data_IF_980878355192
#
_entry.id   IF_980878355192
#
_cell.length_a   1.000
_cell.length_b   1.000
_cell.length_c   1.000
_cell.angle_alpha   90.00
_cell.angle_beta   90.00
_cell.angle_gamma   90.00
#
_symmetry.space_group_name_H-M   'P 1'
#
loop_
_entity.id
_entity.type
_entity.pdbx_description
1 polymer ?
#
# COMPACT_ATOMS: atom_id res chain seq x y z
N UNK A 1 -9.24 4.63 -1.98
CA UNK A 1 -9.29 3.74 -3.99
C UNK A 1 -10.38 2.79 -3.56
N UNK A 2 -11.48 2.48 -4.76
CA UNK A 2 -12.58 1.75 -4.11
C UNK A 2 -13.03 0.56 -5.80
N UNK A 3 -12.68 -0.50 -5.84
CA UNK A 3 -12.73 -1.44 -4.52
C UNK A 3 -11.24 -1.02 -4.29
N UNK A 4 -10.45 -1.60 -2.87
CA UNK A 4 -9.61 -1.84 -1.91
C UNK A 4 -10.03 -2.97 -0.84
N UNK A 5 -8.66 -3.45 -0.65
CA UNK A 5 -8.40 -3.98 0.69
C UNK A 5 -9.19 -3.52 1.86
N UNK A 6 -10.65 -4.20 2.23
CA UNK A 6 -11.38 -3.58 3.36
C UNK A 6 -10.93 -2.88 4.51
N UNK A 7 -9.65 -3.64 5.46
CA UNK A 7 -9.04 -3.30 6.20
C UNK A 7 -8.82 -1.80 6.53
N UNK A 8 -8.67 -0.69 5.42
CA UNK A 8 -8.29 0.58 5.09
C UNK A 8 -9.74 1.43 6.21
N UNK A 9 -10.69 0.68 5.46
CA UNK A 9 -12.11 1.33 6.18
C UNK A 9 -12.02 0.47 7.35
N UNK A 10 -12.21 -0.56 7.71
CA UNK A 10 -12.60 -1.09 9.46
C UNK A 10 -11.33 -0.81 10.26
N UNK A 11 -10.50 -0.69 9.84
CA UNK A 11 -9.47 0.37 10.95
C UNK A 11 -9.40 1.57 11.47
N UNK A 12 -10.72 2.53 9.93
CA UNK A 12 -10.51 3.60 10.82
C UNK A 12 -12.40 3.42 11.15
N UNK A 13 -13.05 2.73 11.11
CA UNK A 13 -13.86 2.20 12.26
C UNK A 13 -13.95 2.10 13.60
N UNK A 14 -13.02 0.80 13.95
CA UNK A 14 -12.69 1.18 14.76
C UNK A 14 -11.99 2.18 15.72
N UNK A 15 -11.48 2.85 14.77
CA UNK A 15 -10.61 4.33 15.53
C UNK A 15 -11.65 5.21 15.61
N UNK A 16 -12.86 5.22 15.43
CA UNK A 16 -14.21 6.32 15.07
C UNK A 16 -13.95 7.03 14.60
N UNK A 17 -13.31 7.06 13.20
CA UNK A 17 -12.99 8.17 12.37
C UNK A 17 -13.92 8.33 10.92
N UNK A 18 -14.50 7.06 10.82
CA UNK A 18 -15.90 7.07 9.88
C UNK A 18 -17.05 7.72 9.46
N UNK A 19 -17.42 8.65 10.51
CA UNK A 19 -18.45 8.62 10.95
C UNK A 19 -19.91 8.15 10.89
N UNK A 20 -21.12 7.86 9.96
CA UNK A 20 -22.28 7.59 10.48
C UNK A 20 -22.33 6.61 9.13
N UNK A 21 -22.40 5.55 9.28
CA UNK A 21 -22.47 4.19 8.31
C UNK A 21 -24.67 4.69 7.87
N UNK A 22 -24.48 4.97 5.70
CA UNK A 22 -25.81 4.74 5.22
C UNK A 22 -25.99 3.66 4.83
N UNK A 23 -27.11 2.39 5.34
CA UNK A 23 -27.03 1.00 4.66
C UNK A 23 -27.63 1.27 3.06
N UNK A 24 -28.01 2.36 2.76
CA UNK A 24 -29.24 2.50 1.44
C UNK A 24 -27.71 2.23 0.59
N UNK A 25 -26.76 3.05 0.80
CA UNK A 25 -25.61 3.41 0.16
C UNK A 25 -24.11 2.28 0.44
N UNK A 26 -24.27 1.70 1.10
CA UNK A 26 -23.08 0.75 1.75
C UNK A 26 -22.04 1.79 2.24
N UNK A 27 -22.11 3.23 2.51
CA UNK A 27 -20.91 4.30 2.85
C UNK A 27 -20.49 4.81 4.33
N UNK A 28 -19.66 5.22 4.57
CA UNK A 28 -19.30 6.19 5.87
C UNK A 28 -19.69 7.67 5.50
N UNK A 29 -19.85 8.49 6.09
CA UNK A 29 -20.26 9.68 5.86
C UNK A 29 -18.88 10.75 5.78
N UNK A 30 -17.29 10.44 6.61
CA UNK A 30 -16.31 10.78 6.38
C UNK A 30 -15.16 10.09 5.56
N UNK A 31 -15.76 9.12 4.82
CA UNK A 31 -14.79 7.94 3.78
C UNK A 31 -15.30 8.62 2.78
N UNK A 32 -14.16 9.60 2.18
CA UNK A 32 -14.12 9.37 0.30
C UNK A 32 -13.78 8.25 -0.40
N UNK A 33 -14.58 7.71 -1.24
CA UNK A 33 -14.52 6.95 -2.30
C UNK A 33 -14.00 7.27 -3.42
N UNK A 34 -12.96 6.58 -3.74
CA UNK A 34 -12.24 7.27 -5.37
C UNK A 34 -12.46 6.11 -6.12
N UNK A 35 -13.17 6.17 -6.84
CA UNK A 35 -13.80 5.34 -8.05
C UNK A 35 -12.18 4.34 -8.80
N UNK A 36 -11.99 3.09 -8.69
CA UNK A 36 -11.06 3.24 -9.37
C UNK A 36 -11.71 1.42 -10.74
N UNK A 37 -12.11 1.75 -12.03
CA UNK A 37 -12.90 1.53 -12.74
C UNK A 37 -11.63 1.22 -13.69
N UNK A 38 -12.57 0.15 -15.09
CA UNK A 38 -12.21 0.39 -16.46
C UNK A 38 -12.42 1.99 -17.34
N UNK A 39 -13.47 2.59 -16.60
CA UNK A 39 -13.19 3.96 -17.83
C UNK A 39 -12.26 4.84 -17.31
N UNK A 40 -12.13 5.17 -16.41
CA UNK A 40 -10.83 5.63 -15.31
C UNK A 40 -9.66 5.01 -15.19
N UNK A 41 -9.31 3.45 -16.63
CA UNK A 41 -7.92 3.13 -16.72
C UNK A 41 -7.46 2.44 -14.91
N UNK A 42 -8.31 2.58 -13.95
CA UNK A 42 -7.78 2.07 -12.66
C UNK A 42 -7.06 3.14 -12.22
N UNK A 43 -7.20 4.07 -12.15
CA UNK A 43 -6.30 5.89 -11.97
C UNK A 43 -7.60 5.98 -11.10
N UNK A 44 -6.95 6.83 -10.00
CA UNK A 44 -8.08 7.18 -9.10
C UNK A 44 -8.02 8.47 -9.06
N UNK A 45 -8.54 9.44 -9.24
CA UNK A 45 -8.96 11.02 -9.21
C UNK A 45 -8.73 11.97 -7.96
N UNK A 46 -8.08 12.58 -8.21
CA UNK A 46 -7.58 13.42 -6.92
C UNK A 46 -8.99 13.69 -6.07
N UNK A 47 -9.45 13.50 -4.89
CA UNK A 47 -10.70 13.85 -4.05
C UNK A 47 -10.93 15.75 -4.09
N UNK A 48 -12.08 15.83 -4.15
CA UNK A 48 -12.62 17.30 -4.48
C UNK A 48 -12.28 17.86 -3.13
N UNK A 49 -12.81 17.36 -1.76
CA UNK A 49 -12.35 17.28 -0.63
C UNK A 49 -11.51 16.97 0.00
N UNK A 50 -10.75 17.41 0.66
CA UNK A 50 -9.20 17.65 1.33
C UNK A 50 -9.12 16.12 2.97
N UNK A 51 -8.76 15.25 2.37
CA UNK A 51 -8.47 13.86 3.46
C UNK A 51 -7.39 14.29 4.33
N UNK A 52 -7.70 13.84 5.35
CA UNK A 52 -6.63 13.74 6.34
C UNK A 52 -5.54 12.80 6.14
N UNK A 53 -6.28 11.52 5.77
CA UNK A 53 -5.43 10.08 5.29
C UNK A 53 -5.65 9.78 4.10
N UNK A 54 -4.61 9.15 3.15
CA UNK A 54 -5.01 9.03 2.13
C UNK A 54 -4.34 7.23 2.17
N UNK A 55 -4.94 6.27 1.49
CA UNK A 55 -5.00 5.26 1.32
C UNK A 55 -4.38 5.23 -0.26
N UNK A 56 -3.19 4.49 -0.46
CA UNK A 56 -3.36 3.54 -1.84
C UNK A 56 -2.27 2.61 -1.41
N UNK A 57 -3.40 1.55 -1.80
CA UNK A 57 -2.67 0.21 -1.89
C UNK A 57 -1.95 -0.07 -3.64
N UNK A 58 -0.71 0.06 -4.05
CA UNK A 58 -0.28 -0.51 -5.32
C UNK A 58 0.83 -0.84 -5.17
N UNK A 59 0.65 -2.13 -5.61
CA UNK A 59 -0.42 -2.95 -6.68
C UNK A 59 -1.56 -3.08 -5.95
N UNK A 60 -2.85 -2.77 -6.74
CA UNK A 60 -3.94 -2.88 -6.12
C UNK A 60 -4.57 -4.60 -5.40
N UNK A 61 -5.14 -4.35 -4.10
CA UNK A 61 -6.03 -5.79 -3.91
C UNK A 61 -7.28 -5.04 -3.56
N UNK A 62 -8.24 -5.50 -4.78
CA UNK A 62 -7.67 -6.58 -5.58
C UNK A 62 -8.09 -6.84 -6.88
N UNK A 63 -7.92 -5.46 -7.65
CA UNK A 63 -7.57 -5.02 -9.01
C UNK A 63 -6.89 -5.70 -9.77
N UNK A 64 -5.35 -5.97 -9.09
CA UNK A 64 -3.86 -6.29 -9.29
C UNK A 64 -3.56 -4.88 -10.38
N UNK A 65 -4.30 -3.47 -10.26
CA UNK A 65 -3.36 -2.82 -11.23
C UNK A 65 -2.61 -1.74 -10.42
N UNK A 66 -1.77 -0.68 -10.51
CA UNK A 66 -1.30 0.34 -10.27
C UNK A 66 -1.43 1.14 -11.11
N UNK A 67 -0.32 2.21 -10.51
CA UNK A 67 -0.35 3.56 -11.31
C UNK A 67 1.02 3.88 -12.10
N UNK A 68 1.60 4.50 -12.39
CA UNK A 68 3.13 5.20 -13.37
C UNK A 68 3.44 6.07 -11.92
N UNK A 69 4.96 6.24 -11.75
CA UNK A 69 5.58 6.79 -11.03
C UNK A 69 5.12 8.64 -10.71
N UNK A 70 4.59 9.27 -12.22
CA UNK A 70 4.57 10.50 -12.88
C UNK A 70 3.05 10.49 -11.91
N UNK A 71 1.97 9.71 -11.75
CA UNK A 71 1.03 9.76 -11.56
C UNK A 71 1.01 9.77 -9.96
N UNK A 72 2.25 9.00 -9.18
CA UNK A 72 2.00 8.80 -8.11
C UNK A 72 2.33 10.06 -7.50
N UNK A 73 3.53 10.74 -8.17
CA UNK A 73 4.24 11.90 -7.95
C UNK A 73 2.64 13.32 -7.77
N UNK A 74 2.12 13.04 -8.76
CA UNK A 74 0.75 13.78 -7.88
C UNK A 74 -0.09 13.76 -6.90
N UNK A 75 0.03 12.80 -6.25
CA UNK A 75 -0.59 12.49 -5.34
C UNK A 75 0.12 12.36 -3.97
N UNK A 76 1.51 12.46 -4.16
CA UNK A 76 3.07 12.98 -3.63
C UNK A 76 2.33 14.44 -3.17
N UNK A 77 2.66 15.38 -4.39
CA UNK A 77 2.41 16.86 -4.64
C UNK A 77 1.02 17.30 -3.76
N UNK A 78 -0.24 16.24 -4.18
CA UNK A 78 -1.34 17.09 -3.49
C UNK A 78 -1.23 16.70 -1.90
N UNK A 79 -1.06 15.88 -1.32
CA UNK A 79 -0.70 15.32 -0.01
C UNK A 79 0.13 16.66 0.62
N UNK A 80 1.13 16.88 0.18
CA UNK A 80 2.33 17.93 0.71
C UNK A 80 1.62 19.53 0.57
N UNK A 81 0.87 19.73 -0.79
CA UNK A 81 0.27 21.26 -0.53
C UNK A 81 -0.95 21.32 0.71
N UNK A 82 -1.39 19.66 0.88
CA UNK A 82 -3.51 20.15 1.56
C UNK A 82 -2.91 19.54 2.98
N UNK A 83 -1.52 19.25 3.43
CA UNK A 83 -1.04 18.75 4.82
C UNK A 83 -1.58 17.03 4.74
N UNK A 84 -2.15 16.60 3.97
CA UNK A 84 -2.46 15.37 4.40
C UNK A 84 -1.45 14.16 4.63
N UNK A 85 -1.80 12.98 4.71
CA UNK A 85 -0.76 12.08 5.35
C UNK A 85 -0.97 10.58 4.16
N UNK A 86 -0.40 9.83 3.21
CA UNK A 86 -0.75 9.00 2.58
C UNK A 86 0.01 7.68 3.24
N UNK A 87 -1.11 6.78 3.16
CA UNK A 87 -0.56 5.73 4.10
C UNK A 87 -0.46 4.66 2.48
N UNK A 88 1.09 4.29 2.21
CA UNK A 88 0.87 3.45 1.11
C UNK A 88 1.43 1.78 1.35
N UNK A 89 0.70 1.67 0.72
CA UNK A 89 0.77 -0.05 0.93
C UNK A 89 1.72 -0.71 0.09
N UNK A 90 2.52 -0.98 0.33
CA UNK A 90 3.31 -2.23 -0.81
C UNK A 90 3.60 -3.37 -1.19
N UNK A 91 2.65 -3.91 -0.45
CA UNK A 91 3.02 -5.31 0.18
C UNK A 91 2.75 -6.12 -1.33
N UNK A 92 2.60 -5.76 -2.70
CA UNK A 92 2.94 -6.29 -3.38
C UNK A 92 3.80 -5.55 -4.64
N UNK A 93 4.71 -4.89 -4.10
CA UNK A 93 5.59 -4.46 -4.90
C UNK A 93 6.34 -4.74 -5.61
N UNK A 94 6.96 -6.36 -4.83
CA UNK A 94 7.65 -7.45 -5.94
C UNK A 94 7.09 -7.68 -7.26
N UNK A 95 5.87 -7.58 -7.59
CA UNK A 95 5.52 -7.87 -8.89
C UNK A 95 5.37 -7.02 -9.65
N UNK A 96 5.74 -5.99 -9.59
CA UNK A 96 6.33 -5.20 -10.56
C UNK A 96 6.83 -5.36 -11.62
N UNK A 97 6.73 -5.00 -12.89
CA UNK A 97 7.32 -5.66 -13.60
C UNK A 97 7.55 -4.27 -15.00
N UNK A 98 7.02 -3.26 -14.76
CA UNK A 98 7.32 -2.15 -15.75
C UNK A 98 8.35 -1.26 -15.10
N UNK A 99 8.98 -0.35 -15.76
CA UNK A 99 9.84 0.38 -15.30
C UNK A 99 9.51 1.92 -15.03
N UNK A 100 8.10 1.98 -15.29
CA UNK A 100 7.74 3.38 -14.93
C UNK A 100 6.77 3.85 -14.33
N UNK A 101 7.16 2.34 -13.20
CA UNK A 101 6.19 2.27 -11.97
C UNK A 101 6.87 2.00 -10.94
N UNK A 102 7.04 2.38 -9.23
CA UNK A 102 7.60 3.24 -8.28
C UNK A 102 7.93 1.89 -7.65
N UNK A 103 8.52 1.33 -7.30
CA UNK A 103 8.39 0.00 -5.93
C UNK A 103 8.36 0.60 -5.00
N UNK A 104 8.42 2.20 -4.29
CA UNK A 104 8.54 2.52 -3.48
C UNK A 104 8.25 3.99 -3.53
N UNK A 105 7.26 4.60 -2.27
CA UNK A 105 6.70 5.98 -2.50
C UNK A 105 8.09 7.08 -2.22
N UNK A 106 9.01 6.72 -1.83
CA UNK A 106 10.24 7.52 -1.57
C UNK A 106 10.70 7.74 -2.84
N UNK A 107 10.75 7.27 -3.76
CA UNK A 107 11.11 7.45 -5.02
C UNK A 107 10.39 8.60 -5.86
N UNK A 108 9.70 9.10 -5.26
CA UNK A 108 8.61 10.41 -5.34
C UNK A 108 9.47 11.25 -4.61
N UNK A 109 9.06 12.80 -5.80
CA UNK A 109 10.02 13.51 -4.65
C UNK A 109 9.37 14.65 -3.38
N UNK A 110 9.49 14.66 -2.35
CA UNK A 110 8.77 14.91 -1.34
C UNK A 110 7.93 14.14 -0.74
N UNK A 111 7.85 12.99 -0.76
CA UNK A 111 6.74 11.81 -0.29
C UNK A 111 7.66 11.67 1.11
N UNK A 112 9.30 11.81 1.18
CA UNK A 112 9.52 11.59 2.82
C UNK A 112 8.43 12.83 3.74
N UNK A 113 7.94 13.59 3.26
CA UNK A 113 7.36 14.99 4.75
C UNK A 113 5.89 14.52 4.38
N UNK A 114 5.34 13.68 4.02
CA UNK A 114 4.05 13.21 3.71
C UNK A 114 3.81 11.55 3.77
N UNK A 115 4.40 10.96 3.32
CA UNK A 115 4.18 9.51 3.56
C UNK A 115 4.80 8.45 4.23
N UNK A 116 3.75 7.68 4.84
CA UNK A 116 4.48 6.53 5.49
C UNK A 116 4.30 5.03 4.31
N UNK A 117 5.09 4.42 4.39
CA UNK A 117 5.21 2.98 3.55
C UNK A 117 5.07 1.41 4.37
N UNK A 118 4.17 0.85 3.70
CA UNK A 118 4.07 -0.37 4.38
C UNK A 118 4.38 -1.36 3.98
N UNK A 119 5.42 -2.45 3.82
CA UNK A 119 6.42 -3.40 3.20
C UNK A 119 5.51 -5.02 4.08
N UNK A 120 5.61 -6.05 3.14
CA UNK A 120 5.24 -7.06 3.85
C UNK A 120 6.20 -8.22 3.07
N UNK A 121 6.54 -8.74 3.77
CA UNK A 121 6.83 -10.06 3.41
C UNK A 121 6.16 -11.43 2.79
N UNK A 122 4.44 -11.00 3.73
CA UNK A 122 3.78 -12.25 3.29
C UNK A 122 3.62 -12.77 1.82
N UNK A 123 3.69 -11.40 0.81
CA UNK A 123 3.24 -12.16 -0.43
C UNK A 123 5.22 -12.38 -1.33
N UNK A 124 5.99 -11.50 -1.28
CA UNK A 124 7.02 -11.61 -1.62
C UNK A 124 7.84 -12.69 -1.41
N UNK A 125 7.88 -13.10 0.08
CA UNK A 125 8.61 -14.26 0.49
C UNK A 125 7.94 -15.37 0.89
N UNK A 126 6.60 -15.45 0.83
CA UNK A 126 5.55 -16.60 1.06
C UNK A 126 5.63 -16.54 2.65
N UNK A 127 5.94 -15.40 3.40
CA UNK A 127 5.67 -15.80 5.10
C UNK A 127 4.23 -14.93 5.50
N UNK A 128 3.10 -15.49 4.69
CA UNK A 128 1.66 -15.05 5.29
C UNK A 128 1.70 -16.06 6.85
N UNK A 129 2.23 -17.02 6.95
CA UNK A 129 2.16 -18.21 8.13
C UNK A 129 3.28 -17.27 9.23
N UNK A 130 4.18 -16.80 8.66
CA UNK A 130 5.60 -16.04 9.54
C UNK A 130 5.20 -14.87 10.20
N UNK A 131 4.24 -13.84 9.64
CA UNK A 131 3.89 -12.82 10.11
C UNK A 131 4.75 -11.48 10.75
N UNK A 132 5.35 -11.51 9.44
CA UNK A 132 6.56 -10.25 9.47
C UNK A 132 6.16 -9.44 8.41
N UNK A 133 5.94 -7.82 8.54
CA UNK A 133 6.33 -7.06 8.15
C UNK A 133 6.85 -5.71 8.67
N UNK A 134 6.88 -4.26 7.93
CA UNK A 134 7.93 -3.24 8.67
C UNK A 134 6.81 -1.75 8.10
N UNK A 135 7.07 -0.72 8.71
CA UNK A 135 6.59 0.41 8.73
C UNK A 135 7.70 1.24 8.77
N UNK A 136 7.65 2.05 7.24
CA UNK A 136 8.55 3.15 6.84
C UNK A 136 8.14 4.34 7.59
N UNK A 137 8.24 4.83 8.82
CA UNK A 137 7.97 6.22 9.29
C UNK A 137 9.31 7.48 8.88
N UNK A 138 9.20 8.62 7.80
CA UNK A 138 10.41 9.32 7.89
C UNK A 138 10.44 10.11 8.95
N UNK A 139 11.69 10.95 9.22
CA UNK A 139 11.72 11.60 10.53
C UNK A 139 11.34 12.62 10.05
N UNK A 140 11.14 13.01 8.61
CA UNK A 140 10.76 14.14 7.95
C UNK A 140 9.37 14.67 8.66
N UNK A 141 8.76 13.59 8.69
CA UNK A 141 6.91 13.47 8.55
C UNK A 141 6.61 14.17 9.83
N UNK A 142 5.88 15.49 9.77
CA UNK A 142 5.56 15.92 10.83
C UNK A 142 3.62 16.28 10.85
N UNK A 143 2.81 16.60 11.43
CA UNK A 143 1.99 17.16 11.42
C UNK A 143 1.80 17.76 12.80
N UNK A 144 1.13 19.11 12.33
CA UNK A 144 1.24 20.49 13.30
C UNK A 144 2.70 20.46 14.09
N UNK A 145 3.44 20.21 13.33
CA UNK A 145 4.89 20.37 13.97
C UNK A 145 5.35 19.00 14.84
N UNK A 146 4.28 18.07 14.82
CA UNK A 146 4.72 16.95 16.10
C UNK A 146 5.17 15.62 15.09
N UNK A 147 6.25 15.38 15.45
CA UNK A 147 6.96 14.27 14.36
C UNK A 147 6.20 13.19 14.54
N UNK A 148 5.60 12.24 13.68
CA UNK A 148 4.70 11.45 13.31
C UNK A 148 5.93 9.97 13.73
N UNK A 149 6.99 10.10 13.03
CA UNK A 149 7.97 9.05 13.64
C UNK A 149 8.14 9.17 15.18
N UNK A 150 8.49 9.97 15.80
CA UNK A 150 8.54 9.96 17.41
C UNK A 150 7.54 9.58 17.74
N UNK A 151 6.22 9.64 17.75
CA UNK A 151 4.69 9.13 17.51
C UNK A 151 4.52 7.68 17.56
N UNK A 152 4.86 7.37 16.49
CA UNK A 152 4.88 6.27 16.19
C UNK A 152 6.07 4.96 17.02
N UNK A 153 6.90 5.34 16.77
CA UNK A 153 7.79 4.47 17.63
C UNK A 153 7.41 4.25 18.92
N UNK A 154 6.44 5.30 19.75
CA UNK A 154 6.57 5.54 21.11
C UNK A 154 5.28 4.14 21.30
N UNK A 155 4.09 4.31 20.33
CA UNK A 155 3.03 3.45 20.05
C UNK A 155 3.29 2.10 19.73
N UNK A 156 4.76 1.60 19.02
CA UNK A 156 5.02 0.61 18.70
C UNK A 156 5.75 -0.15 19.81
N UNK A 157 6.64 0.78 20.69
CA UNK A 157 7.29 -0.03 21.40
C UNK A 157 6.35 -0.27 22.85
N UNK A 158 5.39 0.67 22.35
CA UNK A 158 4.33 0.32 24.42
C UNK A 158 3.26 -0.52 23.65
N UNK A 159 2.84 -0.69 22.99
CA UNK A 159 1.58 -1.67 22.23
C UNK A 159 2.14 -3.40 21.65
N UNK A 160 3.53 -3.50 20.78
CA UNK A 160 3.86 -4.17 20.18
C UNK A 160 5.27 -5.21 21.03
N UNK A 161 6.08 -4.12 20.86
CA UNK A 161 7.88 -4.09 20.96
C UNK A 161 8.13 -4.49 19.88
N UNK A 162 7.65 -5.33 18.65
CA UNK A 162 8.38 -5.92 17.81
C UNK A 162 8.15 -7.08 17.65
N UNK A 163 8.38 -7.66 16.31
CA UNK A 163 8.20 -8.86 15.59
C UNK A 163 9.30 -9.59 16.17
N UNK A 164 9.14 -11.18 16.96
CA UNK A 164 10.01 -12.18 17.66
C UNK A 164 11.53 -12.17 16.47
N UNK A 165 12.30 -12.47 17.65
CA UNK A 165 13.79 -12.14 17.19
C UNK A 165 14.00 -13.47 15.41
N UNK A 166 13.33 -14.55 15.82
CA UNK A 166 13.69 -15.94 14.68
C UNK A 166 13.08 -14.72 13.44
N UNK A 167 11.72 -14.67 13.47
CA UNK A 167 10.93 -13.74 12.39
C UNK A 167 11.45 -12.96 11.34
N UNK A 168 12.48 -11.60 12.39
CA UNK A 168 13.41 -10.60 12.47
C UNK A 168 14.72 -10.83 11.20
N UNK A 169 15.31 -12.08 11.96
CA UNK A 169 16.44 -12.75 10.88
C UNK A 169 16.08 -13.37 10.15
N UNK A 170 14.87 -14.14 9.73
CA UNK A 170 13.91 -14.39 8.42
C UNK A 170 14.10 -13.12 7.72
N UNK A 171 13.54 -12.46 8.23
CA UNK A 171 13.63 -11.23 7.20
C UNK A 171 14.84 -10.58 6.60
N UNK A 172 15.94 -10.65 7.28
CA UNK A 172 16.85 -9.89 7.15
C UNK A 172 17.49 -11.13 6.20
N UNK A 173 17.48 -12.68 6.33
CA UNK A 173 17.64 -13.44 5.29
C UNK A 173 17.57 -13.31 3.24
N UNK A 174 16.21 -12.68 3.61
CA UNK A 174 15.62 -12.70 2.73
C UNK A 174 16.41 -11.67 1.73
N UNK A 175 16.69 -10.46 2.20
CA UNK A 175 17.61 -9.38 1.90
C UNK A 175 19.17 -9.39 1.54
N UNK A 176 19.88 -11.35 1.67
CA UNK A 176 20.83 -11.64 1.46
C UNK A 176 20.84 -11.89 -0.20
N UNK A 177 21.88 -12.12 -0.68
CA UNK A 177 22.02 -12.43 -2.20
C UNK A 177 21.43 -14.03 -2.61
N UNK A 178 21.89 -14.95 -1.55
CA UNK A 178 20.76 -16.17 -1.81
C UNK A 178 19.68 -16.14 -1.68
N UNK A 179 18.52 -15.20 -0.99
CA UNK A 179 17.31 -14.86 -0.60
C UNK A 179 16.93 -13.92 -1.70
N UNK A 180 17.65 -13.22 -2.24
CA UNK A 180 17.28 -11.94 -3.48
C UNK A 180 17.35 -13.34 -4.70
N UNK A 181 17.68 -14.12 -4.98
CA UNK A 181 18.22 -15.16 -5.76
C UNK A 181 16.46 -16.01 -5.92
N UNK A 182 16.41 -16.67 -4.44
CA UNK A 182 15.22 -17.89 -4.42
C UNK A 182 14.10 -16.47 -4.60
N UNK A 183 13.89 -15.25 -4.11
CA UNK A 183 12.61 -14.37 -4.47
C UNK A 183 12.30 -14.33 -5.79
N UNK A 184 13.60 -13.73 -6.63
CA UNK A 184 13.25 -13.79 -7.95
C UNK A 184 12.72 -14.71 -8.14
N UNK A 185 13.16 -16.37 -8.02
CA UNK A 185 13.10 -17.18 -9.11
C UNK A 185 11.00 -17.43 -8.55
N UNK A 186 10.96 -17.33 -7.17
CA UNK A 186 9.50 -17.55 -6.39
C UNK A 186 8.50 -16.40 -7.11
N UNK A 187 8.85 -14.76 -7.28
CA UNK A 187 8.04 -14.02 -8.20
C UNK A 187 7.85 -14.47 -9.97
N UNK A 188 8.90 -14.88 -10.15
CA UNK A 188 8.71 -15.22 -11.76
C UNK A 188 7.62 -16.54 -11.92
N UNK A 189 7.98 -17.28 -10.81
CA UNK A 189 6.77 -18.50 -11.26
C UNK A 189 5.48 -17.60 -11.22
N UNK A 190 5.22 -16.74 -10.08
CA UNK A 190 3.80 -16.28 -9.76
C UNK A 190 3.55 -15.86 -11.16
N UNK A 191 4.38 -15.10 -11.64
CA UNK A 191 3.65 -14.39 -12.65
C UNK A 191 3.85 -15.33 -14.29
N UNK A 192 4.07 -16.20 -14.14
CA UNK A 192 3.89 -17.32 -15.12
C UNK A 192 2.54 -17.89 -14.79
N UNK A 193 2.27 -17.87 -13.54
CA UNK A 193 1.13 -18.38 -13.34
C UNK A 193 -0.30 -17.39 -14.05
N UNK A 194 0.07 -16.40 -13.44
CA UNK A 194 -0.70 -15.05 -13.98
C UNK A 194 -0.87 -14.84 -15.84
N UNK A 195 -0.24 -14.93 -16.23
CA UNK A 195 0.18 -14.83 -17.64
C UNK A 195 -0.74 -16.03 -18.19
N UNK A 196 -0.55 -17.66 -17.46
CA UNK A 196 -1.42 -18.90 -18.05
C UNK A 196 -2.51 -18.51 -18.08
N UNK A 197 -3.04 -18.16 -16.57
CA UNK A 197 -4.19 -17.82 -16.60
C UNK A 197 -5.41 -16.90 -17.11
N UNK A 198 -4.01 -15.67 -17.04
CA UNK A 198 -5.06 -14.06 -17.95
C UNK A 198 -5.00 -14.76 -19.64
N UNK A 199 -4.29 -15.60 -19.77
CA UNK A 199 -4.24 -16.21 -21.52
C UNK A 199 -5.31 -17.49 -21.85
N UNK A 200 -5.43 -18.42 -20.73
CA UNK A 200 -6.31 -19.05 -20.56
C UNK A 200 -8.10 -18.80 -20.48
N UNK A 201 -8.25 -17.51 -19.64
CA UNK A 201 -9.62 -16.53 -19.37
C UNK A 201 -9.82 -16.02 -21.11
N UNK A 202 -8.61 -15.05 -21.45
CA UNK A 202 -8.91 -14.58 -22.87
C UNK A 202 -9.23 -15.30 -23.79
N UNK A 203 -8.63 -16.87 -24.02
CA UNK A 203 -9.44 -17.84 -24.62
C UNK A 203 -10.23 -18.70 -24.50
N UNK A 204 -11.28 -18.68 -23.10
CA UNK A 204 -12.25 -19.02 -23.12
C UNK A 204 -13.59 -17.60 -23.00
N UNK A 205 -12.93 -16.63 -23.83
CA UNK A 205 -14.17 -15.78 -23.99
C UNK A 205 -14.37 -14.66 -23.07
N UNK A 206 -13.58 -14.59 -21.72
CA UNK A 206 -13.96 -13.36 -21.22
C UNK A 206 -12.59 -12.72 -21.29
N UNK A 207 -13.08 -11.38 -21.04
CA UNK A 207 -12.40 -9.83 -21.66
C UNK A 207 -12.47 -8.96 -19.79
#
# INVERSE_FOLDING_TARGET
>A
CDPVYPVYVDSNVMAGRTGVYDAKTETWSNVIYMPCTMENNFVPELPKEVPDIIYLCLPNNPTGTTITKDELQVWVDYANKNGSVIIYDAAYEAYISEDNVAHSIYECNGAKTCAIELKSFSKNAGFTGVRLGYTVVPKELKCNDVSLNAMWARRHGTKFNGAPYIQQRAGEAVYSEAGKAQLKEQVAYYMNNAKTIKQGLKDAGYT
#
